data_IF_120837295710
#
_entry.id   IF_120837295710
#
_cell.length_a   1.000
_cell.length_b   1.000
_cell.length_c   1.000
_cell.angle_alpha   90.00
_cell.angle_beta   90.00
_cell.angle_gamma   90.00
#
_symmetry.space_group_name_H-M   'P 1'
#
loop_
_entity.id
_entity.type
_entity.pdbx_description
1 polymer ?
#
# COMPACT_ATOMS: atom_id res chain seq x y z
N UNK A 1 0.52 10.60 -23.66
CA UNK A 1 0.39 10.96 -22.17
C UNK A 1 -0.16 12.41 -21.76
N UNK A 2 -1.33 12.31 -21.45
CA UNK A 2 -2.44 13.13 -20.66
C UNK A 2 -1.28 14.27 -19.66
N UNK A 3 -0.69 14.61 -20.27
CA UNK A 3 -0.06 16.08 -19.61
C UNK A 3 -0.48 16.94 -18.36
N UNK A 4 -1.33 16.14 -17.24
CA UNK A 4 -1.74 16.58 -16.16
C UNK A 4 -0.94 17.29 -15.44
N UNK A 5 -0.86 18.52 -15.38
CA UNK A 5 -0.20 19.47 -14.16
C UNK A 5 -0.78 18.89 -13.16
N UNK A 6 -0.21 18.18 -12.15
CA UNK A 6 -0.51 17.89 -11.24
C UNK A 6 -0.04 19.43 -10.24
N UNK A 7 -0.76 19.90 -9.28
CA UNK A 7 -0.26 20.75 -8.11
C UNK A 7 0.99 19.94 -7.53
N UNK A 8 2.21 20.82 -7.04
CA UNK A 8 3.35 19.88 -6.07
C UNK A 8 2.77 19.14 -4.78
N UNK A 9 1.94 20.22 -4.27
CA UNK A 9 1.27 19.29 -3.07
C UNK A 9 0.55 18.25 -3.15
N UNK A 10 0.26 18.16 -4.41
CA UNK A 10 -0.43 16.44 -4.44
C UNK A 10 0.42 15.34 -4.74
N UNK A 11 1.47 16.38 -5.65
CA UNK A 11 2.14 14.74 -5.97
C UNK A 11 3.52 14.81 -4.63
N UNK A 12 3.54 15.34 -3.89
CA UNK A 12 4.09 15.59 -2.52
C UNK A 12 3.08 14.73 -1.49
N UNK A 13 2.00 14.36 -1.31
CA UNK A 13 1.07 13.82 -0.63
C UNK A 13 1.02 12.25 -1.26
N UNK A 14 0.93 12.28 -2.72
CA UNK A 14 1.65 10.74 -3.40
C UNK A 14 2.91 10.37 -3.02
N UNK A 15 3.96 11.11 -3.68
CA UNK A 15 4.57 10.70 -2.67
C UNK A 15 5.05 10.09 -1.37
N UNK A 16 5.12 10.70 -0.52
CA UNK A 16 4.40 10.30 0.99
C UNK A 16 3.97 9.34 1.38
N UNK A 17 2.82 9.06 0.59
CA UNK A 17 1.53 7.69 0.90
C UNK A 17 2.29 6.81 0.13
N UNK A 18 3.03 6.98 -1.05
CA UNK A 18 4.06 5.80 -1.54
C UNK A 18 5.28 5.43 -0.50
N UNK A 19 5.73 6.18 -0.23
CA UNK A 19 6.90 5.95 0.78
C UNK A 19 6.47 5.35 1.91
N UNK A 20 5.23 5.80 2.85
CA UNK A 20 4.29 5.00 4.40
C UNK A 20 4.08 4.05 4.14
N UNK A 21 3.55 3.50 2.39
CA UNK A 21 3.06 1.92 1.90
C UNK A 21 4.45 1.44 1.90
N UNK A 22 5.30 1.59 1.27
CA UNK A 22 7.11 0.86 1.07
C UNK A 22 7.06 0.34 2.77
N UNK A 23 7.12 1.24 3.78
CA UNK A 23 7.63 1.23 5.17
C UNK A 23 6.76 0.29 5.86
N UNK A 24 5.12 0.50 5.75
CA UNK A 24 4.39 -0.72 6.11
C UNK A 24 4.55 -1.90 5.61
N UNK A 25 4.97 -2.19 4.40
CA UNK A 25 5.33 -3.45 3.71
C UNK A 25 6.40 -3.98 4.12
N UNK A 26 7.32 -3.35 4.82
CA UNK A 26 8.60 -3.79 4.99
C UNK A 26 8.45 -4.19 6.17
N UNK A 27 7.80 -3.13 6.89
CA UNK A 27 7.13 -3.48 8.54
C UNK A 27 6.44 -4.92 8.46
N UNK A 28 5.28 -5.06 7.78
CA UNK A 28 4.72 -6.03 7.67
C UNK A 28 5.25 -7.50 7.42
N UNK A 29 6.07 -7.48 7.02
CA UNK A 29 6.80 -8.91 6.49
C UNK A 29 7.98 -9.20 7.50
N UNK A 30 7.90 -8.40 8.92
CA UNK A 30 8.78 -8.78 9.81
C UNK A 30 7.98 -9.08 10.96
N UNK A 31 6.87 -9.16 11.06
CA UNK A 31 5.70 -9.48 11.77
C UNK A 31 5.62 -10.45 11.58
N UNK A 32 4.72 -11.86 12.59
CA UNK A 32 4.53 -12.51 12.60
C UNK A 32 3.17 -12.91 11.70
N UNK A 33 2.96 -14.43 11.16
CA UNK A 33 1.95 -14.24 10.49
C UNK A 33 0.38 -14.28 10.73
N UNK A 34 0.62 -14.05 11.91
CA UNK A 34 -1.14 -13.94 12.80
C UNK A 34 -0.76 -13.00 13.92
N UNK A 35 -1.83 -11.53 14.00
CA UNK A 35 -1.90 -10.89 14.79
C UNK A 35 -2.23 -10.86 16.12
N UNK A 36 -3.03 -12.07 16.30
CA UNK A 36 -3.59 -13.03 17.67
C UNK A 36 -2.38 -14.16 17.79
N UNK A 37 -2.15 -14.72 18.99
CA UNK A 37 -1.34 -15.98 19.00
C UNK A 37 -2.29 -17.26 18.77
N UNK A 38 -1.87 -17.41 17.30
CA UNK A 38 -2.27 -18.46 17.17
C UNK A 38 -1.28 -19.73 17.02
N UNK A 39 -2.14 -21.35 17.19
CA UNK A 39 -1.24 -22.13 17.12
C UNK A 39 -1.06 -22.38 15.68
N UNK A 40 0.47 -23.22 15.87
CA UNK A 40 0.66 -23.68 13.79
C UNK A 40 -0.40 -24.76 13.42
N UNK A 41 -0.72 -24.59 12.45
CA UNK A 41 -0.98 -26.14 11.78
C UNK A 41 -0.33 -26.21 10.53
N UNK A 42 -0.62 -27.39 10.18
CA UNK A 42 -0.43 -27.99 8.90
C UNK A 42 -1.75 -28.62 8.28
N UNK A 43 -2.28 -28.60 7.20
CA UNK A 43 -3.24 -28.97 6.06
C UNK A 43 -2.94 -30.22 5.98
N UNK A 44 -3.97 -31.07 5.12
CA UNK A 44 -3.86 -32.31 4.45
C UNK A 44 -3.11 -31.82 2.86
N UNK A 45 -2.16 -32.49 2.36
CA UNK A 45 -1.67 -32.25 0.94
C UNK A 45 -2.83 -32.38 -0.28
N UNK A 46 -2.95 -31.62 -0.83
CA UNK A 46 -3.51 -31.21 -1.77
C UNK A 46 -3.21 -32.29 -3.06
N UNK A 47 -4.42 -33.30 -3.34
CA UNK A 47 -4.46 -33.81 -5.07
C UNK A 47 -3.42 -32.90 -6.21
N UNK A 48 -2.27 -33.31 -6.43
CA UNK A 48 -1.76 -32.63 -7.54
C UNK A 48 -0.32 -31.78 -7.06
N UNK A 49 0.05 -31.57 -5.93
CA UNK A 49 0.64 -30.39 -5.18
C UNK A 49 1.77 -31.50 -4.30
N UNK A 50 2.94 -30.98 -4.42
CA UNK A 50 3.35 -30.94 -3.58
C UNK A 50 4.04 -30.63 -2.28
N UNK A 51 3.81 -29.36 -2.29
CA UNK A 51 3.76 -28.48 -1.43
C UNK A 51 2.18 -28.75 -0.09
N UNK A 52 3.14 -29.13 0.88
CA UNK A 52 1.62 -28.90 1.97
C UNK A 52 1.90 -27.70 2.73
N UNK A 53 0.74 -26.84 2.67
CA UNK A 53 0.89 -25.66 3.58
C UNK A 53 0.93 -25.72 4.97
N UNK A 54 1.55 -25.53 5.71
CA UNK A 54 1.88 -25.64 7.09
C UNK A 54 2.45 -23.76 8.04
N UNK A 55 2.00 -23.67 8.90
CA UNK A 55 2.36 -22.50 9.66
C UNK A 55 3.00 -22.70 11.01
N UNK A 56 4.34 -22.48 11.29
CA UNK A 56 4.71 -22.45 12.53
C UNK A 56 3.66 -21.70 13.69
N UNK A 57 3.61 -21.84 15.19
CA UNK A 57 3.31 -20.97 16.26
C UNK A 57 3.03 -19.87 16.04
N UNK A 58 2.52 -18.56 15.78
CA UNK A 58 2.31 -17.46 15.95
C UNK A 58 2.19 -16.79 17.15
N UNK A 59 3.17 -15.86 17.64
CA UNK A 59 2.90 -15.76 19.12
C UNK A 59 2.02 -14.67 19.29
N UNK A 60 1.69 -13.86 17.75
CA UNK A 60 1.01 -12.65 17.70
C UNK A 60 1.30 -11.31 17.94
N UNK A 61 0.86 -10.37 17.63
CA UNK A 61 1.73 -8.98 17.49
C UNK A 61 1.85 -8.49 19.20
N UNK A 62 3.15 -8.23 19.38
CA UNK A 62 3.30 -7.16 20.74
C UNK A 62 2.53 -6.07 20.21
N UNK A 63 2.67 -5.31 21.53
CA UNK A 63 1.34 -4.07 21.74
C UNK A 63 2.56 -2.79 20.78
N UNK A 64 3.23 -3.10 20.66
CA UNK A 64 4.68 -2.04 19.92
C UNK A 64 4.21 -2.60 18.41
N UNK A 65 4.66 -3.24 18.27
CA UNK A 65 3.88 -3.46 16.95
C UNK A 65 2.49 -3.54 16.33
N UNK A 66 1.16 -3.68 17.04
CA UNK A 66 0.41 -3.37 16.77
C UNK A 66 -0.22 -2.01 16.67
N UNK A 67 0.87 -1.00 17.71
CA UNK A 67 0.87 0.46 17.62
C UNK A 67 1.51 0.82 16.96
N UNK A 68 2.42 0.51 16.32
CA UNK A 68 3.45 0.85 15.23
C UNK A 68 2.35 0.37 13.38
N UNK A 69 1.52 -0.20 13.24
CA UNK A 69 0.81 -0.90 12.85
C UNK A 69 -0.08 0.56 13.02
N UNK A 70 -1.21 0.99 13.77
CA UNK A 70 -2.25 1.80 14.00
C UNK A 70 -1.79 2.84 13.40
N UNK A 71 -0.09 3.48 13.64
CA UNK A 71 0.85 4.56 13.08
C UNK A 71 0.20 4.65 11.69
N UNK A 72 0.88 3.67 11.16
CA UNK A 72 0.81 3.54 9.66
C UNK A 72 -0.33 3.51 8.82
N UNK A 73 -1.58 2.53 9.28
CA UNK A 73 -2.62 2.97 8.89
C UNK A 73 -3.50 4.35 9.07
N UNK A 74 -3.15 4.82 10.18
CA UNK A 74 -3.56 6.17 10.66
C UNK A 74 -2.75 7.54 9.57
N UNK A 75 -1.50 7.34 9.35
CA UNK A 75 -1.20 8.36 8.35
C UNK A 75 -1.05 7.93 6.84
N UNK A 76 -1.44 6.72 6.41
CA UNK A 76 -1.92 5.85 4.88
C UNK A 76 -3.31 6.76 5.16
N UNK A 77 -4.54 6.63 5.77
CA UNK A 77 -5.76 7.12 5.62
C UNK A 77 -5.85 8.88 5.93
N UNK A 78 -4.64 9.46 6.19
CA UNK A 78 -4.67 10.57 6.43
C UNK A 78 -4.24 11.04 5.01
N UNK A 79 -3.05 10.98 4.52
CA UNK A 79 -2.86 10.86 3.16
C UNK A 79 -3.67 11.01 2.13
N UNK A 80 -4.12 9.62 1.84
CA UNK A 80 -5.74 9.47 1.12
C UNK A 80 -6.55 10.46 0.87
N UNK A 81 -7.03 10.84 2.68
CA UNK A 81 -7.89 11.72 2.74
C UNK A 81 -7.38 12.91 1.71
N UNK A 82 -6.29 13.25 2.58
CA UNK A 82 -5.60 14.86 1.27
C UNK A 82 -5.81 14.86 -0.23
N UNK A 83 -5.37 13.23 -0.58
CA UNK A 83 -5.31 13.49 -2.01
C UNK A 83 -7.01 13.40 -2.30
N UNK A 84 -7.87 12.67 -2.21
CA UNK A 84 -9.22 12.19 -2.43
C UNK A 84 -9.91 13.98 -2.34
N UNK A 85 -9.15 14.55 -1.42
CA UNK A 85 -10.82 15.39 -1.29
C UNK A 85 -9.61 17.05 -1.63
N UNK A 86 -8.58 16.71 -2.88
CA UNK A 86 -7.58 17.95 -3.30
C UNK A 86 -8.81 18.73 -3.75
N UNK A 87 -8.53 20.13 -3.95
CA UNK A 87 -9.40 21.09 -4.63
C UNK A 87 -9.18 20.75 -6.27
N UNK A 88 -7.77 20.45 -6.50
CA UNK A 88 -7.33 19.91 -7.99
C UNK A 88 -8.69 19.25 -8.69
N UNK A 89 -9.09 18.16 -8.16
CA UNK A 89 -10.17 17.26 -8.35
C UNK A 89 -11.33 17.96 -9.10
N UNK A 90 -11.54 19.34 -8.81
CA UNK A 90 -12.76 20.26 -9.27
C UNK A 90 -12.50 20.60 -10.22
N UNK A 91 -11.53 20.89 -10.65
CA UNK A 91 -11.15 21.33 -11.36
C UNK A 91 -10.95 20.46 -13.23
N UNK A 92 -11.33 19.49 -12.70
CA UNK A 92 -11.76 18.05 -13.78
C UNK A 92 -12.62 17.51 -13.80
N UNK A 93 -13.12 17.62 -14.69
CA UNK A 93 -14.53 16.87 -15.06
C UNK A 93 -14.72 14.99 -15.75
N UNK A 94 -16.03 14.14 -15.49
CA UNK A 94 -16.03 13.35 -16.45
C UNK A 94 -14.36 12.33 -16.23
N UNK A 95 -14.70 11.42 -17.50
CA UNK A 95 -13.21 11.17 -17.62
C UNK A 95 -11.75 11.42 -17.23
N UNK A 96 -11.59 13.13 -17.50
CA UNK A 96 -10.54 13.28 -17.02
C UNK A 96 -10.11 12.91 -15.69
N UNK A 97 -11.08 12.96 -14.55
CA UNK A 97 -11.05 12.75 -13.51
C UNK A 97 -10.18 11.15 -12.96
N UNK A 98 -10.95 10.47 -13.81
CA UNK A 98 -10.06 8.86 -13.57
C UNK A 98 -8.82 8.94 -14.37
N UNK A 99 -8.66 9.35 -15.58
CA UNK A 99 -7.61 9.57 -16.08
C UNK A 99 -6.48 10.22 -15.19
N UNK A 100 -6.82 11.37 -14.80
CA UNK A 100 -5.86 11.90 -13.56
C UNK A 100 -5.19 11.28 -12.04
N UNK A 101 -6.34 10.45 -11.61
CA UNK A 101 -5.98 9.99 -10.49
C UNK A 101 -5.51 8.30 -11.26
N UNK A 102 -5.36 8.30 -12.57
CA UNK A 102 -4.67 6.83 -12.55
C UNK A 102 -3.24 7.48 -12.75
N UNK A 103 -2.94 8.58 -13.27
CA UNK A 103 -1.89 8.82 -14.00
C UNK A 103 -1.08 9.44 -12.76
N UNK A 104 -1.83 10.06 -11.50
CA UNK A 104 -1.47 10.40 -10.03
C UNK A 104 -0.72 9.07 -9.62
N UNK A 105 -1.07 7.86 -9.90
CA UNK A 105 -0.76 6.74 -9.44
C UNK A 105 0.81 6.44 -9.71
N UNK A 106 1.04 7.10 -10.91
CA UNK A 106 2.24 6.53 -11.97
C UNK A 106 3.12 7.83 -11.79
N UNK A 107 2.88 8.87 -11.19
CA UNK A 107 3.69 9.70 -11.02
C UNK A 107 4.62 9.49 -10.60
N UNK A 108 5.05 9.14 -10.06
CA UNK A 108 6.30 8.73 -9.16
C UNK A 108 7.04 7.32 -9.66
N UNK A 109 6.36 6.65 -10.76
CA UNK A 109 6.76 5.43 -11.32
C UNK A 109 7.79 6.36 -12.70
N UNK A 110 9.28 6.66 -12.25
CA UNK A 110 9.96 6.92 -13.14
C UNK A 110 9.96 6.21 -14.58
N UNK A 111 9.39 6.54 -15.90
CA UNK A 111 9.56 6.15 -16.61
C UNK A 111 10.42 5.16 -17.24
N UNK A 112 10.60 4.04 -16.62
CA UNK A 112 12.24 2.81 -17.50
C UNK A 112 12.32 3.74 -18.65
N UNK A 113 13.09 4.59 -18.90
CA UNK A 113 13.56 5.02 -20.17
C UNK A 113 13.46 3.91 -21.11
N UNK A 114 13.19 3.90 -22.42
CA UNK A 114 13.47 2.66 -23.67
C UNK A 114 14.88 2.04 -23.61
N UNK A 115 14.79 0.77 -22.72
CA UNK A 115 16.28 0.08 -23.31
C UNK A 115 17.40 0.39 -24.59
N UNK A 116 18.48 0.92 -24.21
CA UNK A 116 19.10 1.58 -25.38
C UNK A 116 19.69 0.64 -25.88
#
# INVERSE_FOLDING_TARGET
>A
MPAFDFPQDLLDAQAALDAVQAEHDLFARTLPWSAEPLPGWKSDKKLHSDYVPEKDDSPGYTPEQAERLSGYRARILELTTQIITHPYWATLSGPDRVEARTALKHAHDTPAGPDA
#
